data_IF_230091830661
#
_entry.id   IF_230091830661
#
_cell.length_a   1.000
_cell.length_b   1.000
_cell.length_c   1.000
_cell.angle_alpha   90.00
_cell.angle_beta   90.00
_cell.angle_gamma   90.00
#
_symmetry.space_group_name_H-M   'P 1'
#
loop_
_entity.id
_entity.type
_entity.pdbx_description
1 polymer ?
#
# COMPACT_ATOMS: atom_id res chain seq x y z
N UNK A 1 -15.99 -18.58 4.81
CA UNK A 1 -15.60 -17.53 3.54
C UNK A 1 -14.11 -17.51 3.88
N UNK A 2 -13.19 -17.48 2.44
CA UNK A 2 -11.75 -17.49 2.95
C UNK A 2 -11.73 -15.72 2.77
N UNK A 3 -11.09 -14.49 3.42
CA UNK A 3 -10.89 -13.05 3.50
C UNK A 3 -9.95 -13.05 2.53
N UNK A 4 -9.75 -12.10 1.64
CA UNK A 4 -8.51 -11.20 1.37
C UNK A 4 -9.12 -9.71 1.00
N UNK A 5 -7.67 -9.22 1.26
CA UNK A 5 -7.47 -7.14 1.74
C UNK A 5 -6.54 -6.89 0.44
N UNK A 6 -7.41 -6.05 -0.43
CA UNK A 6 -6.27 -5.46 -1.28
C UNK A 6 -5.85 -4.16 -1.04
N UNK A 7 -4.83 -3.88 -0.93
CA UNK A 7 -4.38 -2.34 -0.75
C UNK A 7 -3.85 -1.58 -2.46
N UNK A 8 -4.72 -1.33 -2.60
CA UNK A 8 -4.37 -0.12 -3.72
C UNK A 8 -4.40 1.45 -3.15
N UNK A 9 -3.75 2.35 -4.63
CA UNK A 9 -3.69 3.81 -4.22
C UNK A 9 -3.77 4.48 -5.37
N UNK A 10 -5.33 5.55 -5.53
CA UNK A 10 -5.53 6.30 -6.63
C UNK A 10 -4.40 7.45 -7.41
N UNK A 11 -3.55 7.09 -7.61
CA UNK A 11 -2.77 8.08 -8.23
C UNK A 11 -2.18 8.34 -10.00
N UNK A 12 -3.59 7.04 -10.13
CA UNK A 12 -4.38 6.84 -11.91
C UNK A 12 -4.36 6.22 -12.01
N UNK A 13 -5.66 5.79 -12.99
CA UNK A 13 -6.70 4.87 -13.17
C UNK A 13 -5.72 3.23 -13.58
N UNK A 14 -4.78 3.00 -13.67
CA UNK A 14 -4.08 2.52 -13.11
C UNK A 14 -4.03 0.57 -12.18
N UNK A 15 -3.69 1.26 -11.11
CA UNK A 15 -3.74 0.95 -10.22
C UNK A 15 -4.97 0.42 -9.51
N UNK A 16 -6.18 0.98 -9.95
CA UNK A 16 -7.62 0.76 -9.67
C UNK A 16 -7.81 -0.32 -10.25
N UNK A 17 -7.50 -0.57 -11.77
CA UNK A 17 -8.11 -1.71 -12.41
C UNK A 17 -7.41 -2.78 -12.19
N UNK A 18 -6.33 -2.64 -12.04
CA UNK A 18 -5.35 -3.86 -11.10
C UNK A 18 -6.39 -4.78 -10.12
N UNK A 19 -6.47 -3.73 -9.11
CA UNK A 19 -6.93 -4.09 -8.10
C UNK A 19 -8.38 -4.68 -8.40
N UNK A 20 -9.55 -3.78 -9.11
CA UNK A 20 -10.48 -4.51 -9.48
C UNK A 20 -10.65 -5.70 -10.45
N UNK A 21 -9.34 -6.18 -11.52
CA UNK A 21 -9.35 -7.06 -11.74
C UNK A 21 -8.47 -8.39 -10.98
N UNK A 22 -7.78 -8.05 -10.21
CA UNK A 22 -7.57 -9.13 -8.96
C UNK A 22 -8.93 -9.42 -8.10
N UNK A 23 -9.33 -8.31 -7.39
CA UNK A 23 -10.85 -8.50 -7.03
C UNK A 23 -12.07 -9.44 -7.46
N UNK A 24 -12.29 -9.47 -9.09
CA UNK A 24 -12.78 -10.44 -9.69
C UNK A 24 -12.54 -11.86 -9.96
N UNK A 25 -11.37 -12.38 -9.82
CA UNK A 25 -10.86 -12.94 -10.01
C UNK A 25 -10.47 -13.82 -8.18
N UNK A 26 -10.63 -13.18 -7.07
CA UNK A 26 -10.59 -13.38 -5.87
C UNK A 26 -12.20 -13.98 -6.11
N UNK A 27 -13.05 -12.80 -5.67
CA UNK A 27 -14.49 -13.39 -5.80
C UNK A 27 -15.17 -14.38 -6.58
N UNK A 28 -14.71 -14.85 -8.04
CA UNK A 28 -15.01 -15.93 -8.19
C UNK A 28 -14.30 -17.24 -7.94
N UNK A 29 -13.10 -17.13 -6.90
CA UNK A 29 -12.61 -18.33 -6.18
C UNK A 29 -13.14 -18.52 -5.05
N UNK A 30 -14.72 -17.61 -4.41
CA UNK A 30 -15.02 -17.54 -2.96
C UNK A 30 -14.15 -16.95 -2.25
N UNK A 31 -13.46 -16.25 -2.13
CA UNK A 31 -13.15 -15.04 -1.54
C UNK A 31 -14.29 -13.85 -0.95
N UNK A 32 -13.84 -13.70 0.25
CA UNK A 32 -15.09 -11.98 0.77
C UNK A 32 -13.72 -11.03 0.19
N UNK A 33 -13.90 -10.12 -0.38
CA UNK A 33 -12.71 -9.30 -1.23
C UNK A 33 -12.86 -7.97 -0.53
N UNK A 34 -12.02 -7.04 0.33
CA UNK A 34 -11.86 -5.94 0.74
C UNK A 34 -10.74 -5.12 0.17
N UNK A 35 -11.23 -4.01 -0.28
CA UNK A 35 -10.07 -3.00 -0.91
C UNK A 35 -10.21 -1.79 -0.53
N UNK A 36 -8.76 -1.03 0.17
CA UNK A 36 -8.37 -0.05 0.67
C UNK A 36 -7.77 0.69 -0.23
N UNK A 37 -7.57 2.11 -0.39
CA UNK A 37 -7.45 3.05 -1.13
C UNK A 37 -6.08 4.12 -0.10
N UNK A 38 -5.16 3.28 -0.16
CA UNK A 38 -4.37 3.94 0.88
C UNK A 38 -3.95 5.72 0.27
N UNK A 39 -4.01 6.59 -0.96
CA UNK A 39 -4.29 7.58 -0.99
C UNK A 39 -5.16 8.34 -0.30
N UNK A 40 -6.40 7.66 -0.37
CA UNK A 40 -8.00 8.58 0.30
C UNK A 40 -7.41 8.50 1.86
N UNK A 41 -6.57 7.21 2.18
CA UNK A 41 -6.86 7.33 3.76
C UNK A 41 -6.09 8.31 4.63
N UNK A 42 -5.17 8.65 3.32
CA UNK A 42 -3.69 10.03 3.85
C UNK A 42 -4.69 11.05 3.65
N UNK A 43 -5.47 11.23 2.57
CA UNK A 43 -5.76 12.68 1.95
C UNK A 43 -6.49 13.18 3.26
N UNK A 44 -7.58 12.16 3.61
CA UNK A 44 -8.96 12.71 4.78
C UNK A 44 -8.26 13.06 5.98
N UNK A 45 -6.99 12.80 6.41
CA UNK A 45 -6.67 13.17 7.82
C UNK A 45 -5.27 14.17 7.71
N UNK A 46 -4.93 14.53 6.86
CA UNK A 46 -3.65 15.59 6.47
C UNK A 46 -4.06 16.41 6.10
N UNK A 47 -3.06 17.67 6.06
CA UNK A 47 -2.93 18.54 5.34
C UNK A 47 -3.03 18.48 4.07
N UNK A 48 -3.98 18.61 2.88
CA UNK A 48 -4.22 17.70 1.69
C UNK A 48 -2.97 19.13 0.38
N UNK A 49 -2.92 19.65 0.88
CA UNK A 49 -1.83 20.77 0.30
C UNK A 49 -0.05 20.37 0.51
N UNK A 50 0.08 19.78 1.75
CA UNK A 50 1.72 19.40 2.01
C UNK A 50 1.77 17.95 1.47
N UNK A 51 0.95 17.24 1.80
CA UNK A 51 0.90 15.67 0.98
C UNK A 51 0.45 16.02 -0.41
N UNK A 52 -0.44 16.33 -0.79
CA UNK A 52 -1.05 16.90 -2.71
C UNK A 52 0.36 17.40 -2.81
N UNK A 53 1.22 18.22 -2.82
CA UNK A 53 2.60 18.32 -3.04
C UNK A 53 3.61 17.43 -3.25
N UNK A 54 3.94 16.83 -1.38
CA UNK A 54 4.71 15.97 -2.14
C UNK A 54 4.54 14.62 -2.87
N UNK A 55 3.50 14.14 -2.61
CA UNK A 55 2.97 13.07 -3.39
C UNK A 55 2.80 13.33 -5.05
N UNK A 56 2.29 14.55 -5.18
CA UNK A 56 2.13 15.23 -6.76
C UNK A 56 3.93 15.17 -6.89
N UNK A 57 4.79 15.35 -6.38
CA UNK A 57 6.28 15.61 -7.06
C UNK A 57 6.64 14.28 -7.18
N UNK A 58 6.72 12.98 -6.35
CA UNK A 58 7.37 12.04 -6.34
C UNK A 58 6.23 10.96 -7.44
N UNK A 59 4.68 11.23 -7.30
CA UNK A 59 3.62 10.65 -8.26
C UNK A 59 3.94 10.65 -9.87
N UNK A 60 4.18 12.20 -9.93
CA UNK A 60 4.27 12.94 -11.34
C UNK A 60 5.47 12.68 -12.17
N UNK A 61 6.67 12.52 -11.24
CA UNK A 61 8.18 11.93 -12.02
C UNK A 61 7.90 10.81 -12.18
N UNK A 62 8.61 10.26 -13.46
CA UNK A 62 8.95 9.01 -13.50
C UNK A 62 10.02 8.67 -13.56
N UNK A 63 10.98 10.21 -13.66
CA UNK A 63 12.45 9.74 -13.67
C UNK A 63 13.28 9.82 -12.50
N UNK A 64 12.34 9.90 -11.03
CA UNK A 64 12.23 9.66 -9.79
C UNK A 64 12.37 8.49 -9.26
N UNK A 65 11.22 7.87 -9.48
CA UNK A 65 10.55 6.45 -9.74
C UNK A 65 12.27 5.69 -10.29
N UNK A 66 12.45 6.14 -11.66
CA UNK A 66 13.88 5.42 -12.13
C UNK A 66 15.56 5.24 -11.57
N UNK A 67 15.50 6.41 -11.01
CA UNK A 67 16.39 7.05 -9.79
C UNK A 67 16.14 6.32 -8.62
N UNK A 68 15.36 6.17 -7.78
CA UNK A 68 15.12 5.19 -6.88
C UNK A 68 15.35 4.02 -6.81
N UNK A 69 15.00 3.40 -8.05
CA UNK A 69 14.69 1.62 -8.08
C UNK A 69 16.40 1.58 -8.95
N UNK A 70 16.99 2.29 -9.61
CA UNK A 70 18.67 2.21 -9.83
C UNK A 70 19.22 2.14 -8.47
N UNK A 71 19.67 3.73 -7.73
CA UNK A 71 20.24 4.20 -6.89
C UNK A 71 20.03 3.24 -5.68
N UNK A 72 19.35 1.95 -5.18
CA UNK A 72 18.45 1.45 -4.32
C UNK A 72 18.65 -0.20 -4.33
N UNK A 73 20.05 -0.92 -3.40
CA UNK A 73 19.67 -1.67 -3.39
C UNK A 73 18.49 -2.15 -2.38
N UNK A 74 17.52 -3.15 -2.54
CA UNK A 74 16.13 -3.57 -2.36
C UNK A 74 15.64 -3.25 -0.99
N UNK A 75 16.55 -3.18 -0.13
CA UNK A 75 16.36 -2.80 1.45
C UNK A 75 15.75 -1.35 2.01
N UNK A 76 15.95 -0.56 1.12
CA UNK A 76 15.60 0.99 1.67
C UNK A 76 14.08 1.29 1.13
N UNK A 77 12.99 0.17 0.87
CA UNK A 77 11.81 0.55 0.65
C UNK A 77 11.48 1.97 1.53
N UNK A 78 12.13 2.11 2.94
CA UNK A 78 11.83 2.83 3.90
C UNK A 78 12.49 4.67 3.48
N UNK A 79 12.80 4.88 3.03
CA UNK A 79 13.57 6.16 1.54
C UNK A 79 13.03 6.57 0.79
N UNK A 80 11.80 6.09 -0.02
CA UNK A 80 10.82 6.30 -0.91
C UNK A 80 9.75 7.02 -0.20
N UNK A 81 9.34 6.62 1.01
CA UNK A 81 8.27 6.93 1.76
C UNK A 81 8.72 7.95 3.11
N UNK A 82 8.33 8.85 3.97
CA UNK A 82 9.21 9.57 4.54
C UNK A 82 8.35 8.80 5.92
N UNK A 83 9.00 8.49 6.66
CA UNK A 83 8.99 7.59 8.25
C UNK A 83 7.46 8.11 8.87
N UNK A 84 7.27 9.17 8.78
CA UNK A 84 5.83 9.63 9.52
C UNK A 84 4.30 9.16 8.71
N UNK A 85 4.73 9.40 7.02
CA UNK A 85 3.74 8.83 6.34
C UNK A 85 3.57 6.95 6.69
N UNK A 86 4.42 6.33 6.57
CA UNK A 86 4.67 5.45 6.70
C UNK A 86 4.51 4.84 8.20
N UNK A 87 4.80 5.21 9.26
CA UNK A 87 3.89 5.37 10.56
C UNK A 87 2.24 5.35 10.49
N UNK A 88 2.12 6.52 9.93
CA UNK A 88 0.21 7.09 10.07
C UNK A 88 0.03 6.06 9.62
N UNK A 89 0.15 5.60 8.00
CA UNK A 89 -0.70 4.17 7.63
C UNK A 89 -0.64 2.85 8.31
N UNK A 90 0.86 3.01 8.46
CA UNK A 90 0.81 1.43 9.30
C UNK A 90 -0.28 1.39 10.37
N UNK A 91 -0.41 2.41 11.34
CA UNK A 91 -0.82 2.36 12.47
C UNK A 91 -2.33 2.32 11.58
N UNK A 92 -2.79 2.56 10.79
CA UNK A 92 -4.32 2.44 10.32
C UNK A 92 -4.62 1.35 9.95
N UNK A 93 -3.63 0.34 8.84
CA UNK A 93 -3.90 -0.81 8.50
C UNK A 93 -3.73 -1.74 9.68
N UNK A 94 -2.96 -1.69 10.42
CA UNK A 94 -2.67 -2.52 11.41
C UNK A 94 -4.09 -3.16 12.10
N UNK A 95 -5.07 -2.14 12.97
CA UNK A 95 -6.51 -2.92 13.14
C UNK A 95 -7.32 -3.34 12.22
N UNK A 96 -7.18 -3.33 10.75
CA UNK A 96 -8.15 -3.53 10.29
C UNK A 96 -7.21 -4.86 9.81
N UNK A 97 -6.10 -5.43 9.91
CA UNK A 97 -5.31 -6.64 9.82
C UNK A 97 -5.35 -7.66 10.65
N UNK A 98 -5.81 -7.20 11.82
CA UNK A 98 -6.05 -7.87 13.15
C UNK A 98 -7.55 -8.07 13.46
N UNK A 99 -8.67 -7.25 12.93
CA UNK A 99 -10.00 -7.43 13.02
C UNK A 99 -10.28 -8.11 11.77
N UNK A 100 -10.16 -7.97 10.58
CA UNK A 100 -10.43 -8.68 9.37
C UNK A 100 -10.25 -10.23 8.85
N UNK A 101 -9.07 -10.04 9.74
CA UNK A 101 -7.19 -11.33 9.42
C UNK A 101 -7.30 -11.85 8.22
N UNK A 102 -7.10 -11.21 7.57
CA UNK A 102 -7.93 -11.91 5.94
C UNK A 102 -6.15 -12.53 5.58
N UNK A 103 -6.84 -13.65 5.19
CA UNK A 103 -5.87 -15.28 4.60
C UNK A 103 -4.48 -14.50 3.79
N UNK A 104 -5.44 -13.39 3.05
CA UNK A 104 -4.10 -12.75 1.70
C UNK A 104 -4.30 -11.26 2.10
N UNK A 105 -3.08 -10.57 1.61
CA UNK A 105 -3.05 -9.02 1.54
C UNK A 105 -2.32 -9.04 -0.01
N UNK A 106 -3.13 -8.10 -0.50
CA UNK A 106 -2.35 -7.62 -2.01
C UNK A 106 -2.55 -6.52 -2.37
N UNK A 107 -1.19 -6.34 -2.61
CA UNK A 107 -0.68 -4.50 -2.76
C UNK A 107 -0.09 -4.11 -4.41
N UNK A 108 -1.27 -3.37 -4.75
CA UNK A 108 -1.07 -2.67 -6.39
C UNK A 108 -0.27 -1.91 -6.70
N UNK A 109 0.27 -0.53 -5.74
CA UNK A 109 0.90 0.15 -5.17
C UNK A 109 2.55 -0.23 -4.41
N UNK A 110 3.57 0.76 -4.89
CA UNK A 110 4.56 -0.22 -4.25
C UNK A 110 4.57 0.93 -2.24
N UNK A 111 3.26 1.91 -2.28
CA UNK A 111 3.22 2.45 -0.90
C UNK A 111 2.68 0.65 -0.13
N UNK A 112 2.08 -0.26 -0.65
CA UNK A 112 1.86 -1.60 0.14
C UNK A 112 2.96 -2.06 0.72
N UNK A 113 3.76 -2.38 -0.15
CA UNK A 113 4.71 -2.93 0.11
C UNK A 113 5.20 -2.18 1.29
N UNK A 114 5.57 -1.06 1.13
CA UNK A 114 6.53 -0.22 1.86
C UNK A 114 5.66 -0.23 3.96
N UNK A 115 4.38 0.00 3.70
CA UNK A 115 3.23 -0.30 4.75
C UNK A 115 3.92 -1.72 5.62
N UNK A 116 3.51 -2.75 4.75
CA UNK A 116 3.63 -4.35 5.34
C UNK A 116 4.82 -4.31 5.25
N UNK A 117 6.04 -3.99 4.93
CA UNK A 117 6.94 -3.86 5.77
C UNK A 117 8.01 -3.58 7.26
N UNK A 118 7.06 -1.96 7.03
CA UNK A 118 7.12 -1.55 8.32
C UNK A 118 6.07 -2.45 9.66
N UNK A 119 5.16 -3.20 9.37
CA UNK A 119 4.27 -3.35 10.25
C UNK A 119 5.16 -4.64 10.59
N UNK A 120 5.64 -5.55 9.36
CA UNK A 120 6.06 -6.68 9.78
C UNK A 120 8.04 -6.11 11.01
N UNK A 121 8.46 -5.34 10.29
CA UNK A 121 9.64 -5.07 11.07
C UNK A 121 9.49 -4.26 12.57
N UNK A 122 8.32 -3.78 12.89
CA UNK A 122 8.07 -3.45 14.14
C UNK A 122 7.49 -4.84 15.10
N UNK A 123 7.58 -6.00 14.40
CA UNK A 123 7.44 -7.40 15.12
C UNK A 123 5.83 -7.53 15.08
N UNK A 124 5.31 -6.76 14.62
CA UNK A 124 4.12 -6.44 14.83
C UNK A 124 3.06 -7.62 14.68
N UNK A 125 3.06 -7.82 13.14
CA UNK A 125 2.56 -9.07 12.45
C UNK A 125 3.34 -10.14 11.13
N UNK A 126 3.31 -11.22 11.62
CA UNK A 126 4.48 -11.92 10.20
C UNK A 126 3.30 -12.37 9.09
N UNK A 127 3.98 -11.70 8.26
CA UNK A 127 3.54 -11.83 6.59
C UNK A 127 4.72 -12.50 6.06
N UNK A 128 4.48 -12.94 4.58
CA UNK A 128 4.49 -13.38 3.85
C UNK A 128 4.62 -12.55 2.73
N UNK A 129 5.77 -12.05 2.18
CA UNK A 129 6.11 -10.89 0.97
C UNK A 129 6.61 -11.73 -0.47
N UNK A 130 5.32 -11.98 -1.11
CA UNK A 130 5.73 -12.55 -2.60
C UNK A 130 6.26 -10.89 -3.46
N UNK A 131 8.03 -10.96 -3.80
CA UNK A 131 9.07 -9.89 -4.41
C UNK A 131 9.27 -10.48 -5.58
#
# INVERSE_FOLDING_TARGET
>A
MKKALILTASFGGGHNKAANNIREKLEQRGFDVEEIDLLKEISEKLDSLLVGGYLGIVTKTPEIYGLIYKGTNITQTQNVFSKPILNMLSNKILPILEEKRPSVVIGTHVFAIGIMEHIKQKNIMMFHLFR
#
